data_IF_885494927420
#
_entry.id   IF_885494927420
#
_cell.length_a   1.000
_cell.length_b   1.000
_cell.length_c   1.000
_cell.angle_alpha   90.00
_cell.angle_beta   90.00
_cell.angle_gamma   90.00
#
_symmetry.space_group_name_H-M   'P 1'
#
loop_
_entity.id
_entity.type
_entity.pdbx_description
1 polymer ?
#
# COMPACT_ATOMS: atom_id res chain seq x y z
N UNK A 1 31.08 -62.79 -18.30
CA UNK A 1 31.60 -61.15 -17.35
C UNK A 1 30.80 -60.32 -17.52
N UNK A 2 29.86 -60.05 -16.84
CA UNK A 2 28.57 -59.37 -17.12
C UNK A 2 29.20 -58.08 -16.56
N UNK A 3 29.49 -56.71 -17.21
CA UNK A 3 30.20 -55.55 -16.76
C UNK A 3 28.69 -54.84 -16.41
N UNK A 4 28.49 -54.42 -14.97
CA UNK A 4 27.42 -53.50 -14.50
C UNK A 4 27.78 -51.61 -14.35
N UNK A 5 27.35 -51.33 -15.46
CA UNK A 5 27.35 -49.59 -15.97
C UNK A 5 26.26 -49.08 -14.32
N UNK A 6 27.30 -48.66 -13.29
CA UNK A 6 26.27 -47.34 -12.37
C UNK A 6 25.84 -46.29 -12.69
N UNK A 7 25.14 -46.12 -13.08
CA UNK A 7 24.62 -44.73 -13.33
C UNK A 7 24.74 -43.84 -12.21
N UNK A 8 25.68 -42.77 -12.21
CA UNK A 8 24.80 -41.83 -11.05
C UNK A 8 24.67 -41.05 -11.57
N UNK A 9 23.24 -41.22 -10.88
CA UNK A 9 22.23 -39.48 -11.50
C UNK A 9 22.83 -38.99 -10.30
N UNK A 10 23.37 -37.42 -11.11
CA UNK A 10 24.12 -36.72 -10.25
C UNK A 10 22.61 -35.44 -10.38
N UNK A 11 21.76 -35.58 -8.99
CA UNK A 11 21.05 -34.76 -8.45
C UNK A 11 21.52 -33.23 -8.33
N UNK A 12 21.41 -32.73 -8.96
CA UNK A 12 22.01 -31.18 -8.91
C UNK A 12 20.75 -30.45 -8.44
N UNK A 13 20.70 -30.86 -7.10
CA UNK A 13 19.97 -29.71 -6.14
C UNK A 13 19.60 -28.38 -7.03
N UNK A 14 18.63 -28.00 -7.80
CA UNK A 14 18.61 -26.56 -8.05
C UNK A 14 18.77 -25.65 -6.61
N UNK A 15 20.03 -24.86 -6.13
CA UNK A 15 19.99 -24.15 -5.35
C UNK A 15 18.60 -22.48 -5.70
N UNK A 16 17.96 -22.94 -4.64
CA UNK A 16 16.95 -22.05 -4.67
C UNK A 16 17.82 -20.62 -4.42
N UNK A 17 16.66 -19.14 -5.13
CA UNK A 17 17.29 -18.11 -5.44
C UNK A 17 17.14 -17.80 -3.41
N UNK A 18 18.01 -16.87 -3.08
CA UNK A 18 18.06 -16.46 -1.58
C UNK A 18 18.02 -14.96 -1.90
N UNK A 19 17.63 -13.90 -0.70
CA UNK A 19 17.76 -12.71 -1.19
C UNK A 19 19.22 -12.30 -0.57
N UNK A 20 19.64 -11.26 -1.40
CA UNK A 20 20.83 -11.09 -1.03
C UNK A 20 20.69 -10.32 0.08
N UNK A 21 21.48 -10.33 0.88
CA UNK A 21 21.05 -9.57 2.65
C UNK A 21 22.29 -8.59 2.42
N UNK A 22 23.50 -8.76 1.87
CA UNK A 22 24.76 -7.79 1.73
C UNK A 22 24.30 -6.46 0.40
N UNK A 23 23.33 -6.63 -0.55
CA UNK A 23 22.70 -5.87 -1.00
C UNK A 23 21.39 -4.68 -0.71
N UNK A 24 20.78 -5.91 0.43
CA UNK A 24 19.66 -5.16 0.47
C UNK A 24 20.29 -4.32 1.82
N UNK A 25 21.34 -4.46 2.45
CA UNK A 25 21.49 -3.57 3.18
C UNK A 25 22.55 -2.22 2.97
N UNK A 26 23.07 -2.70 2.00
CA UNK A 26 24.04 -1.77 0.92
C UNK A 26 23.88 0.10 1.35
N UNK A 27 24.54 0.61 1.80
CA UNK A 27 24.06 2.18 1.30
C UNK A 27 23.70 2.71 -0.05
N UNK A 28 24.15 2.39 -1.14
CA UNK A 28 23.35 2.21 -2.49
C UNK A 28 22.37 1.35 -2.87
N UNK A 29 21.45 1.61 -3.70
CA UNK A 29 20.32 0.68 -3.70
C UNK A 29 21.37 -0.07 -5.23
N UNK A 30 21.09 -1.19 -5.12
CA UNK A 30 21.51 -1.32 -7.14
C UNK A 30 20.83 -0.89 -7.94
N UNK A 31 21.24 -1.12 -9.24
CA UNK A 31 20.26 -0.74 -10.23
C UNK A 31 19.08 -1.95 -11.12
N UNK A 32 19.37 -2.74 -10.17
CA UNK A 32 18.04 -3.85 -11.27
C UNK A 32 17.81 -4.38 -9.73
N UNK A 33 16.57 -4.23 -9.74
CA UNK A 33 15.74 -5.22 -9.00
C UNK A 33 16.02 -7.10 -8.74
N UNK A 34 16.52 -7.48 -9.69
CA UNK A 34 17.01 -8.56 -9.34
C UNK A 34 18.14 -8.96 -8.71
N UNK A 35 18.84 -8.08 -8.56
CA UNK A 35 20.36 -8.48 -7.93
C UNK A 35 19.74 -8.33 -6.41
N UNK A 36 18.41 -7.93 -5.91
CA UNK A 36 18.36 -8.12 -4.53
C UNK A 36 18.12 -9.40 -3.90
N UNK A 37 17.57 -10.71 -5.16
CA UNK A 37 17.29 -11.74 -5.11
C UNK A 37 15.94 -12.11 -4.44
N UNK A 38 14.98 -11.22 -4.58
CA UNK A 38 13.89 -11.32 -4.24
C UNK A 38 12.68 -12.13 -4.82
N UNK A 39 13.11 -12.79 -6.14
CA UNK A 39 12.43 -13.71 -7.07
C UNK A 39 13.12 -14.57 -7.98
N UNK A 40 13.08 -16.04 -7.67
CA UNK A 40 13.59 -16.88 -8.41
C UNK A 40 13.71 -16.74 -9.87
N UNK A 41 12.28 -16.00 -9.97
CA UNK A 41 12.01 -15.51 -11.39
C UNK A 41 11.27 -13.99 -11.65
N UNK A 42 11.72 -13.08 -11.49
CA UNK A 42 11.59 -11.48 -11.64
C UNK A 42 10.34 -11.74 -12.69
N UNK A 43 10.38 -11.80 -13.37
CA UNK A 43 9.15 -12.60 -15.14
C UNK A 43 7.96 -12.90 -14.56
N UNK A 44 7.66 -13.89 -13.71
CA UNK A 44 6.57 -14.10 -12.96
C UNK A 44 6.40 -13.55 -11.43
N UNK A 45 7.44 -13.09 -11.02
CA UNK A 45 7.42 -12.71 -9.56
C UNK A 45 7.02 -13.74 -8.57
N UNK A 46 7.77 -15.00 -9.44
CA UNK A 46 8.10 -16.08 -8.21
C UNK A 46 9.18 -15.67 -6.90
N UNK A 47 8.29 -15.81 -5.93
CA UNK A 47 9.22 -15.51 -4.52
C UNK A 47 10.45 -16.45 -4.62
N UNK A 48 11.69 -15.98 -4.01
CA UNK A 48 12.44 -16.50 -3.24
C UNK A 48 12.38 -16.75 -1.92
N UNK A 49 12.84 -17.96 -1.75
CA UNK A 49 12.96 -18.25 -0.10
C UNK A 49 13.15 -17.62 0.79
N UNK A 50 11.80 -17.68 1.71
CA UNK A 50 11.79 -16.53 2.40
C UNK A 50 11.02 -15.50 2.36
N UNK A 51 10.93 -15.23 1.18
CA UNK A 51 9.83 -14.24 0.63
C UNK A 51 8.51 -14.96 0.70
N UNK A 52 8.17 -14.32 1.37
CA UNK A 52 6.16 -14.52 1.37
C UNK A 52 4.96 -13.66 0.57
N UNK A 53 4.77 -14.19 -0.20
CA UNK A 53 3.25 -13.28 -1.12
C UNK A 53 2.09 -13.18 -0.11
N UNK A 54 1.50 -11.53 -0.06
CA UNK A 54 0.45 -11.55 0.59
C UNK A 54 -0.24 -10.26 0.37
N UNK A 55 -1.88 -10.17 0.82
CA UNK A 55 -2.92 -9.22 0.19
C UNK A 55 -3.18 -8.69 1.37
N UNK A 56 -4.19 -7.74 1.43
CA UNK A 56 -4.69 -6.75 2.51
C UNK A 56 -6.19 -6.89 2.37
N UNK A 57 -7.17 -6.36 3.16
CA UNK A 57 -8.47 -6.59 3.35
C UNK A 57 -8.89 -5.27 2.07
N UNK A 58 -8.65 -3.97 2.72
CA UNK A 58 -8.63 -2.91 1.75
C UNK A 58 -7.79 -2.15 1.38
N UNK A 59 -7.43 -2.61 0.17
CA UNK A 59 -6.33 -1.80 -0.63
C UNK A 59 -6.07 -0.26 -0.84
N UNK A 60 -5.63 0.13 -0.63
CA UNK A 60 -5.17 1.55 -1.24
C UNK A 60 -5.79 1.68 -3.09
N UNK A 61 -6.04 2.97 -3.12
CA UNK A 61 -6.45 3.11 -4.28
C UNK A 61 -5.38 3.99 -5.55
N UNK A 62 -4.62 3.02 -6.44
CA UNK A 62 -3.75 3.39 -7.28
C UNK A 62 -3.87 3.49 -8.74
N UNK A 63 -4.49 4.24 -9.17
CA UNK A 63 -4.98 4.38 -10.94
C UNK A 63 -5.41 3.25 -11.52
N UNK A 64 -6.32 2.23 -10.46
CA UNK A 64 -6.87 0.99 -10.91
C UNK A 64 -5.51 -0.12 -10.80
N UNK A 65 -4.46 0.19 -10.61
CA UNK A 65 -3.43 -1.51 -11.06
C UNK A 65 -3.69 -2.05 -9.69
N UNK A 66 -3.81 -3.16 -10.07
CA UNK A 66 -2.98 -4.14 -9.76
C UNK A 66 -1.70 -3.89 -8.51
N UNK A 67 -2.14 -5.01 -7.54
CA UNK A 67 -0.67 -4.91 -6.79
C UNK A 67 -0.67 -6.38 -5.92
N UNK A 68 0.57 -7.17 -6.51
CA UNK A 68 1.35 -8.22 -5.88
C UNK A 68 2.10 -7.67 -5.14
N UNK A 69 2.17 -8.09 -3.87
CA UNK A 69 2.59 -7.80 -2.33
C UNK A 69 3.52 -8.72 -2.00
N UNK A 70 4.95 -8.55 -0.84
CA UNK A 70 5.59 -9.85 -0.89
C UNK A 70 6.13 -9.03 0.61
N UNK A 71 6.20 -9.85 1.54
CA UNK A 71 7.29 -9.62 2.76
C UNK A 71 8.60 -10.24 2.65
N UNK A 72 9.80 -9.81 2.43
CA UNK A 72 10.92 -10.44 3.56
C UNK A 72 10.87 -10.30 5.16
N UNK A 73 11.34 -10.96 5.98
CA UNK A 73 12.00 -10.89 7.07
C UNK A 73 12.84 -11.72 7.74
N UNK A 74 14.00 -11.18 7.98
CA UNK A 74 15.11 -12.16 8.53
C UNK A 74 14.88 -12.98 9.51
N UNK A 75 13.44 -12.19 10.52
CA UNK A 75 13.34 -12.80 12.11
C UNK A 75 11.68 -13.06 11.59
N UNK A 76 11.11 -14.14 12.25
CA UNK A 76 9.56 -14.35 12.72
C UNK A 76 8.95 -13.62 13.79
N UNK A 77 8.37 -12.48 12.97
CA UNK A 77 7.70 -11.70 13.95
C UNK A 77 6.32 -11.86 14.92
N UNK A 78 6.63 -11.03 15.98
CA UNK A 78 5.02 -11.12 16.90
C UNK A 78 4.35 -10.40 16.39
N UNK A 79 2.91 -11.05 16.13
CA UNK A 79 1.82 -10.38 15.65
C UNK A 79 0.93 -9.71 16.53
N UNK A 80 1.38 -9.79 18.06
CA UNK A 80 0.34 -8.53 18.85
C UNK A 80 0.88 -7.40 19.06
N UNK A 81 -0.16 -6.92 17.90
CA UNK A 81 0.21 -5.24 18.29
C UNK A 81 -1.01 -4.80 17.49
N UNK A 82 -1.44 -3.90 18.00
CA UNK A 82 -2.62 -2.74 17.35
C UNK A 82 -2.11 -1.65 15.84
N UNK A 83 -0.41 -1.88 15.95
CA UNK A 83 -0.11 -1.25 15.14
C UNK A 83 0.62 -1.92 13.60
N UNK A 84 1.90 -1.28 12.81
CA UNK A 84 2.60 -2.06 11.82
C UNK A 84 3.08 -3.38 12.98
N UNK A 85 3.62 -4.74 11.99
CA UNK A 85 4.06 -5.50 12.23
C UNK A 85 5.27 -5.24 12.64
N UNK A 86 6.39 -5.72 13.76
CA UNK A 86 7.71 -5.33 13.82
C UNK A 86 8.74 -5.47 13.30
N UNK A 87 8.98 -5.12 12.26
CA UNK A 87 9.49 -5.99 11.00
C UNK A 87 10.64 -5.33 11.85
N UNK A 88 12.22 -6.08 11.71
CA UNK A 88 13.33 -6.05 12.26
C UNK A 88 14.20 -5.64 11.23
N UNK A 89 15.44 -4.55 10.99
CA UNK A 89 16.59 -4.41 10.04
C UNK A 89 16.77 -5.69 9.70
N UNK A 90 17.16 -5.51 8.19
CA UNK A 90 17.15 -6.05 7.24
C UNK A 90 15.23 -7.12 6.27
N UNK A 91 14.29 -6.34 6.99
CA UNK A 91 13.45 -6.49 6.47
C UNK A 91 13.18 -5.62 5.30
N UNK A 92 11.88 -6.31 4.38
CA UNK A 92 11.57 -6.00 2.84
C UNK A 92 9.94 -5.63 2.58
N UNK A 93 9.95 -4.81 2.62
CA UNK A 93 8.02 -4.40 2.05
C UNK A 93 8.41 -4.67 0.14
N UNK A 94 7.95 -5.03 -0.45
CA UNK A 94 7.62 -5.47 -1.81
C UNK A 94 6.62 -5.20 -2.71
N UNK A 95 5.97 -3.94 -3.23
CA UNK A 95 4.85 -3.92 -3.88
C UNK A 95 5.46 -4.09 -5.15
N UNK A 96 4.43 -4.54 -6.55
CA UNK A 96 4.28 -4.57 -7.34
C UNK A 96 3.42 -3.76 -7.78
N UNK A 97 3.42 -2.80 -9.18
CA UNK A 97 1.79 -2.26 -9.15
C UNK A 97 1.73 -3.03 -10.93
N UNK A 98 0.85 -3.32 -11.37
CA UNK A 98 0.29 -3.93 -12.88
C UNK A 98 -0.85 -3.48 -13.03
N UNK A 99 -1.23 -4.09 -14.69
CA UNK A 99 -2.42 -3.74 -15.17
C UNK A 99 -2.52 -5.07 -16.44
N UNK A 100 -3.43 -6.17 -15.66
CA UNK A 100 -3.07 -7.67 -16.32
C UNK A 100 -2.07 -8.04 -15.81
N UNK A 101 -1.42 -8.44 -17.25
CA UNK A 101 0.08 -8.68 -17.19
C UNK A 101 1.20 -7.92 -17.42
N UNK A 102 0.84 -6.88 -17.71
CA UNK A 102 1.62 -5.53 -17.44
C UNK A 102 2.08 -5.08 -16.35
N UNK A 103 3.62 -5.23 -16.00
CA UNK A 103 4.08 -5.11 -14.93
C UNK A 103 4.55 -3.25 -14.94
N UNK A 104 4.03 -2.52 -14.48
CA UNK A 104 4.67 -1.11 -14.55
C UNK A 104 5.44 -0.78 -13.71
N UNK A 105 5.96 -0.46 -12.46
CA UNK A 105 7.12 -0.53 -11.35
C UNK A 105 6.85 -1.56 -9.83
N UNK A 106 8.06 -1.78 -9.52
CA UNK A 106 8.40 -2.10 -8.19
C UNK A 106 8.30 -0.98 -7.04
N UNK A 107 7.74 -1.07 -5.78
CA UNK A 107 8.19 0.20 -5.01
C UNK A 107 8.44 -1.22 -3.94
N UNK A 108 9.81 -0.87 -3.15
CA UNK A 108 10.74 -1.58 -2.09
C UNK A 108 11.12 -0.44 -0.53
N UNK A 109 9.96 -1.20 0.25
CA UNK A 109 10.31 -0.35 2.02
C UNK A 109 11.36 -1.36 2.23
N UNK A 110 12.77 -0.52 2.91
CA UNK A 110 13.58 -1.68 3.13
C UNK A 110 13.85 -0.98 4.76
N UNK A 111 13.87 -1.89 5.46
CA UNK A 111 14.73 -1.49 6.91
C UNK A 111 15.81 -1.54 7.10
N UNK A 112 16.68 -0.56 7.44
CA UNK A 112 18.12 -0.93 7.33
C UNK A 112 18.41 0.17 8.74
N UNK A 113 19.63 0.33 8.85
CA UNK A 113 19.84 0.68 10.17
C UNK A 113 19.72 1.92 10.44
N UNK A 114 19.76 2.81 9.67
CA UNK A 114 19.37 4.75 9.32
C UNK A 114 18.19 4.61 8.98
N UNK A 115 17.20 3.48 8.90
CA UNK A 115 15.75 3.25 9.50
C UNK A 115 15.06 3.08 7.64
N UNK A 116 13.90 3.34 7.86
CA UNK A 116 13.37 2.78 6.53
C UNK A 116 13.57 3.70 5.51
N UNK A 117 13.81 2.90 4.31
CA UNK A 117 14.35 3.71 2.87
C UNK A 117 13.40 3.49 1.88
N UNK A 118 12.76 4.34 1.46
CA UNK A 118 11.40 3.15 -0.15
C UNK A 118 12.40 3.63 -1.71
N UNK A 119 11.99 2.34 -2.42
CA UNK A 119 13.27 2.73 -3.81
C UNK A 119 11.49 2.30 -4.88
N UNK A 120 11.82 3.36 -6.17
CA UNK A 120 11.11 2.62 -7.22
C UNK A 120 11.74 2.36 -7.95
N UNK A 121 11.34 1.16 -8.22
CA UNK A 121 12.09 0.35 -10.43
C UNK A 121 10.84 0.17 -10.89
N UNK A 122 11.47 0.63 -12.02
CA UNK A 122 10.53 1.05 -12.98
C UNK A 122 10.60 -0.26 -14.13
N UNK A 123 9.78 -1.06 -14.96
CA UNK A 123 9.85 -2.51 -15.58
C UNK A 123 9.62 -1.90 -16.70
N UNK A 124 10.77 -2.86 -17.42
CA UNK A 124 10.87 -3.03 -19.31
C UNK A 124 9.86 -3.28 -19.71
N UNK A 125 9.47 -3.10 -20.75
CA UNK A 125 8.08 -3.20 -21.80
C UNK A 125 7.89 -5.10 -21.47
N UNK A 126 9.14 -5.74 -21.60
CA UNK A 126 9.36 -7.25 -21.67
C UNK A 126 8.78 -7.64 -20.17
N UNK A 127 8.61 -7.46 -19.66
CA UNK A 127 8.20 -7.45 -18.10
C UNK A 127 9.36 -8.55 -17.61
N UNK A 128 10.56 -8.50 -18.13
CA UNK A 128 11.41 -9.46 -17.60
C UNK A 128 12.47 -8.48 -16.72
N UNK A 129 12.61 -7.59 -16.55
CA UNK A 129 13.56 -6.52 -15.32
C UNK A 129 13.08 -5.34 -15.18
N UNK A 130 13.26 -4.98 -13.77
CA UNK A 130 13.01 -3.54 -13.30
C UNK A 130 14.13 -2.60 -13.14
N UNK A 131 14.35 -1.59 -13.38
CA UNK A 131 15.52 -0.73 -13.03
C UNK A 131 15.09 0.11 -12.15
N UNK A 132 16.03 1.08 -11.29
CA UNK A 132 16.14 2.02 -10.18
C UNK A 132 15.65 3.20 -10.89
N UNK A 133 14.86 3.91 -10.62
CA UNK A 133 13.70 5.22 -11.09
C UNK A 133 13.73 6.40 -10.13
N UNK A 134 15.35 6.49 -9.49
CA UNK A 134 15.11 7.67 -8.36
C UNK A 134 14.56 9.15 -8.61
N UNK A 135 14.57 9.34 -9.81
CA UNK A 135 13.94 10.47 -10.52
C UNK A 135 12.51 10.05 -10.90
N UNK A 136 11.82 9.32 -10.54
CA UNK A 136 10.46 8.88 -11.45
C UNK A 136 10.32 8.89 -12.07
N UNK A 137 9.00 8.44 -12.79
CA UNK A 137 8.77 8.72 -14.35
C UNK A 137 7.47 8.99 -14.65
N UNK A 138 7.16 9.60 -15.60
CA UNK A 138 5.48 9.99 -16.09
C UNK A 138 5.50 8.88 -17.35
N UNK A 139 4.22 7.85 -17.43
CA UNK A 139 3.96 6.60 -18.50
C UNK A 139 2.66 7.22 -18.96
N UNK A 140 2.61 6.88 -20.54
CA UNK A 140 1.26 7.27 -20.97
C UNK A 140 0.91 5.42 -21.16
N UNK A 141 -0.02 5.00 -20.31
CA UNK A 141 -0.50 3.51 -20.11
C UNK A 141 -2.08 3.50 -21.08
N UNK A 142 -1.78 2.85 -21.87
CA UNK A 142 -3.33 2.24 -22.47
C UNK A 142 -3.76 0.95 -21.91
N UNK A 143 -5.16 1.00 -20.79
CA UNK A 143 -5.29 -0.21 -19.85
C UNK A 143 -6.91 -0.24 -20.62
N UNK A 144 -7.56 -1.32 -19.84
CA UNK A 144 -9.23 -1.86 -19.73
C UNK A 144 -9.85 -0.93 -19.10
N UNK A 145 -9.01 -0.22 -18.52
CA UNK A 145 -9.83 1.26 -17.61
C UNK A 145 -9.32 2.88 -18.44
N UNK A 146 -8.57 2.59 -19.69
CA UNK A 146 -9.01 3.58 -20.87
C UNK A 146 -7.23 4.53 -20.81
N UNK A 147 -7.09 5.62 -21.10
CA UNK A 147 -5.71 6.05 -20.74
C UNK A 147 -5.34 6.39 -19.47
N UNK A 148 -4.06 5.88 -18.82
CA UNK A 148 -3.64 6.31 -17.54
C UNK A 148 -2.60 6.85 -17.83
N UNK A 149 -2.82 8.32 -17.32
CA UNK A 149 -0.95 8.96 -17.75
C UNK A 149 -0.38 8.62 -16.16
N UNK A 150 0.11 7.47 -16.10
CA UNK A 150 0.52 7.30 -14.50
C UNK A 150 1.61 7.89 -13.84
N UNK A 151 1.89 8.04 -12.89
CA UNK A 151 3.13 8.41 -12.08
C UNK A 151 4.17 7.69 -11.13
N UNK A 152 5.22 7.53 -11.59
CA UNK A 152 5.90 6.21 -10.81
C UNK A 152 6.49 7.67 -10.08
N UNK A 153 6.79 7.50 -8.43
CA UNK A 153 6.70 8.34 -7.92
C UNK A 153 8.59 8.67 -7.73
N UNK A 154 8.92 9.56 -7.54
CA UNK A 154 10.51 10.13 -7.13
C UNK A 154 11.23 9.28 -5.91
N UNK A 155 12.04 9.27 -5.51
CA UNK A 155 12.60 9.08 -3.95
C UNK A 155 11.86 9.74 -3.30
N UNK A 156 12.17 11.36 -3.25
CA UNK A 156 11.99 12.12 -2.42
C UNK A 156 10.38 12.28 -1.77
N UNK A 157 9.40 11.93 -2.44
CA UNK A 157 8.15 11.34 -2.56
C UNK A 157 7.56 10.35 -1.86
N UNK A 158 8.78 9.68 -1.31
CA UNK A 158 7.91 8.01 -0.89
C UNK A 158 7.59 8.98 0.76
N UNK A 159 8.44 9.78 1.27
CA UNK A 159 8.31 10.49 2.25
C UNK A 159 6.79 11.12 2.59
N UNK A 160 6.32 11.63 1.31
CA UNK A 160 5.16 12.11 1.35
C UNK A 160 3.84 11.57 1.82
N UNK A 161 3.47 10.29 2.13
CA UNK A 161 2.71 9.09 2.55
C UNK A 161 3.51 8.05 3.69
N UNK A 162 4.22 7.97 3.66
CA UNK A 162 5.18 7.12 4.18
C UNK A 162 6.26 7.72 6.16
N UNK A 163 6.16 8.79 5.88
CA UNK A 163 6.46 9.77 7.08
C UNK A 163 5.32 9.76 8.19
N UNK A 164 6.16 9.52 9.86
CA UNK A 164 5.38 9.15 10.47
C UNK A 164 5.57 10.58 11.63
N UNK A 165 5.35 11.03 13.15
CA UNK A 165 5.00 11.85 13.52
C UNK A 165 6.51 12.54 14.10
N UNK A 166 7.08 11.68 13.41
CA UNK A 166 8.78 12.22 13.98
C UNK A 166 9.48 12.29 12.91
N UNK A 167 9.05 12.77 11.51
CA UNK A 167 9.77 13.05 10.33
C UNK A 167 10.00 11.33 9.82
N UNK A 168 10.29 10.50 10.16
CA UNK A 168 11.03 9.49 9.57
C UNK A 168 9.78 8.41 8.86
N UNK A 169 10.73 8.01 7.72
CA UNK A 169 9.81 7.39 6.80
C UNK A 169 9.78 5.93 7.73
N UNK A 170 8.63 5.58 7.52
CA UNK A 170 7.96 4.04 7.83
C UNK A 170 6.53 3.51 7.25
N UNK A 171 6.46 1.75 7.31
CA UNK A 171 5.69 1.73 6.26
C UNK A 171 3.74 2.29 6.56
N UNK A 172 3.20 2.03 5.94
CA UNK A 172 1.79 2.52 6.40
C UNK A 172 1.25 1.08 6.80
N UNK A 173 1.69 0.09 6.44
CA UNK A 173 1.23 -1.27 7.27
C UNK A 173 2.40 -2.42 6.37
N UNK A 174 1.87 -3.75 6.66
CA UNK A 174 0.67 -4.28 7.26
C UNK A 174 0.64 -4.53 8.62
N UNK A 175 -1.06 -3.99 9.17
CA UNK A 175 -1.29 -4.14 10.04
C UNK A 175 -1.82 -5.91 10.31
N UNK A 176 -1.78 -6.51 11.71
CA UNK A 176 -2.51 -7.90 11.56
C UNK A 176 -4.11 -8.09 11.09
N UNK A 177 -4.55 -6.47 11.40
CA UNK A 177 -6.10 -6.49 10.50
C UNK A 177 -5.76 -6.36 9.73
N UNK A 178 -5.49 -5.81 9.18
CA UNK A 178 -5.02 -5.81 7.36
C UNK A 178 -4.76 -6.99 6.96
N UNK A 179 -3.86 -7.99 7.60
CA UNK A 179 -3.82 -9.37 6.70
C UNK A 179 -5.03 -10.74 7.28
N UNK A 180 -5.63 -10.24 8.07
CA UNK A 180 -6.71 -10.98 7.94
C UNK A 180 -7.59 -11.39 6.99
N UNK A 181 -7.44 -12.12 6.32
CA UNK A 181 -7.96 -12.60 4.77
C UNK A 181 -7.79 -14.06 5.15
N UNK A 182 -8.99 -14.98 4.83
CA UNK A 182 -9.39 -16.22 4.75
C UNK A 182 -8.29 -16.98 4.76
N UNK A 183 -7.55 -17.76 5.99
CA UNK A 183 -6.16 -18.93 5.87
C UNK A 183 -5.21 -17.62 5.66
N UNK A 184 -5.08 -16.66 5.77
CA UNK A 184 -3.74 -16.32 5.29
C UNK A 184 -2.87 -15.97 6.12
N UNK A 185 -3.40 -15.47 7.58
CA UNK A 185 -2.67 -15.46 8.51
C UNK A 185 -1.98 -16.99 9.05
N UNK A 186 -2.70 -18.15 8.90
CA UNK A 186 -2.47 -18.96 9.25
C UNK A 186 -1.34 -19.44 8.22
N UNK A 187 -1.13 -19.12 6.68
CA UNK A 187 -0.44 -18.90 5.98
C UNK A 187 1.31 -18.61 6.25
N UNK A 188 0.99 -17.43 6.79
CA UNK A 188 2.14 -16.14 7.00
C UNK A 188 2.28 -16.92 8.51
N UNK A 189 2.02 -17.46 9.36
CA UNK A 189 2.69 -18.44 10.27
C UNK A 189 3.43 -19.72 10.22
N UNK A 190 2.76 -20.49 8.74
CA UNK A 190 3.37 -21.89 7.96
C UNK A 190 4.88 -21.19 7.11
N UNK A 191 4.67 -19.98 6.86
CA UNK A 191 6.02 -19.65 6.19
C UNK A 191 7.15 -18.80 7.26
N UNK A 192 6.73 -18.91 8.05
CA UNK A 192 7.38 -18.59 9.06
C UNK A 192 7.49 -16.62 9.51
N UNK A 193 6.98 -16.08 8.94
CA UNK A 193 6.92 -14.57 8.91
C UNK A 193 6.17 -13.89 9.91
N UNK A 194 4.65 -14.91 10.65
CA UNK A 194 4.77 -14.62 12.19
C UNK A 194 4.96 -15.95 13.23
N UNK A 195 4.56 -15.45 14.13
CA UNK A 195 5.12 -16.97 15.38
C UNK A 195 3.44 -17.35 15.41
N UNK A 196 2.16 -16.85 15.72
CA UNK A 196 1.01 -17.49 15.95
C UNK A 196 0.00 -16.26 14.85
N UNK A 197 -1.63 -17.26 14.94
CA UNK A 197 -2.73 -16.39 14.69
C UNK A 197 -2.97 -15.66 15.20
N UNK A 198 -2.78 -13.91 15.61
CA UNK A 198 -3.11 -12.53 16.45
C UNK A 198 -5.06 -12.54 16.15
N UNK A 199 -5.25 -12.42 17.66
CA UNK A 199 -6.82 -12.09 17.37
C UNK A 199 -7.03 -10.75 17.42
N UNK A 200 -7.59 -10.74 16.13
CA UNK A 200 -8.02 -9.45 15.81
C UNK A 200 -8.81 -9.33 14.97
N UNK A 201 -9.55 -8.32 14.75
CA UNK A 201 -11.14 -8.26 14.28
C UNK A 201 -10.67 -7.17 13.06
N UNK A 202 -10.82 -8.46 11.50
CA UNK A 202 -10.47 -7.90 10.25
C UNK A 202 -11.00 -6.51 10.25
N UNK A 203 -9.60 -5.31 9.54
CA UNK A 203 -10.36 -4.36 8.70
C UNK A 203 -11.52 -4.71 7.52
N UNK A 204 -12.45 -3.94 7.59
CA UNK A 204 -13.86 -4.71 6.16
C UNK A 204 -13.50 -4.62 5.10
N UNK A 205 -13.33 -5.48 4.47
CA UNK A 205 -13.57 -5.07 2.92
C UNK A 205 -14.33 -4.30 2.21
N UNK A 206 -14.21 -2.81 1.41
CA UNK A 206 -15.01 -1.32 1.58
C UNK A 206 -15.54 -2.09 -0.13
N UNK A 207 -15.10 -2.98 -0.75
CA UNK A 207 -15.79 -3.20 -1.74
C UNK A 207 -17.04 -4.44 -1.20
N UNK A 208 -17.10 -5.17 -0.61
CA UNK A 208 -18.17 -6.06 -0.27
C UNK A 208 -19.33 -5.59 0.10
N UNK A 209 -20.59 -5.56 -0.63
CA UNK A 209 -21.60 -4.70 -0.93
C UNK A 209 -22.50 -5.59 0.37
N UNK A 210 -22.32 -6.54 1.16
CA UNK A 210 -22.93 -7.14 1.96
C UNK A 210 -22.88 -6.56 3.33
N UNK A 211 -22.00 -5.85 3.55
CA UNK A 211 -21.57 -4.94 4.76
C UNK A 211 -22.13 -3.60 4.69
N UNK A 212 -22.75 -3.04 6.02
CA UNK A 212 -22.90 -2.08 6.16
C UNK A 212 -22.46 -0.85 5.60
N UNK A 213 -22.81 -0.11 4.51
CA UNK A 213 -22.55 1.05 4.54
C UNK A 213 -21.41 2.07 5.01
N UNK A 214 -21.55 2.35 6.04
CA UNK A 214 -20.82 3.41 6.65
C UNK A 214 -19.39 2.13 7.23
N UNK A 215 -19.74 0.80 7.25
CA UNK A 215 -18.61 0.12 7.66
C UNK A 215 -17.44 0.10 6.52
N UNK A 216 -18.06 -0.01 5.24
CA UNK A 216 -17.43 0.31 4.06
C UNK A 216 -16.93 1.45 4.17
N UNK A 217 -17.38 2.95 4.05
CA UNK A 217 -16.79 3.78 4.00
C UNK A 217 -15.83 4.84 4.67
N UNK A 218 -16.13 3.83 5.96
CA UNK A 218 -14.98 4.02 7.48
C UNK A 218 -13.68 2.71 6.99
N UNK A 219 -13.99 2.02 6.58
CA UNK A 219 -12.91 1.42 5.59
C UNK A 219 -11.80 2.01 4.76
N UNK A 220 -12.71 2.16 3.43
CA UNK A 220 -12.28 3.38 2.54
C UNK A 220 -11.73 4.26 2.90
N UNK A 221 -11.96 5.36 3.88
CA UNK A 221 -11.41 6.18 4.48
C UNK A 221 -9.98 5.55 5.27
N UNK A 222 -9.90 4.78 5.76
CA UNK A 222 -8.68 4.10 6.36
C UNK A 222 -7.84 3.89 5.55
N UNK A 223 -8.29 2.84 4.96
CA UNK A 223 -6.96 2.53 3.35
C UNK A 223 -6.87 3.75 2.66
N UNK A 224 -7.49 4.93 2.73
CA UNK A 224 -7.15 5.71 1.53
C UNK A 224 -6.51 7.48 1.98
N UNK A 225 -7.16 7.63 3.57
CA UNK A 225 -6.44 8.51 3.97
C UNK A 225 -6.21 8.52 5.37
N UNK A 226 -6.32 8.04 6.17
CA UNK A 226 -5.73 7.42 8.09
C UNK A 226 -4.16 7.45 7.49
N UNK A 227 -3.54 6.94 6.94
CA UNK A 227 -2.03 7.09 6.53
C UNK A 227 -1.65 8.31 7.05
N UNK A 228 -1.86 9.25 6.40
CA UNK A 228 -1.82 10.79 6.84
C UNK A 228 -2.89 11.52 7.75
N UNK A 229 -4.41 11.55 7.59
CA UNK A 229 -5.46 12.11 8.61
C UNK A 229 -5.35 10.96 9.18
N UNK A 230 -4.59 10.99 10.26
CA UNK A 230 -4.64 10.49 12.00
C UNK A 230 -3.75 11.14 12.89
N UNK A 231 -4.18 11.04 14.25
CA UNK A 231 -2.95 11.72 15.71
C UNK A 231 -1.70 11.28 15.26
N UNK A 232 -0.95 12.54 15.15
CA UNK A 232 0.82 12.51 14.64
C UNK A 232 0.79 12.11 13.29
N UNK A 233 0.02 12.49 12.46
CA UNK A 233 0.49 12.10 11.26
C UNK A 233 0.85 13.39 10.48
N UNK A 234 0.94 13.31 8.85
CA UNK A 234 1.45 14.37 8.19
C UNK A 234 0.51 15.45 8.49
N UNK A 235 -0.93 14.95 8.30
CA UNK A 235 -1.96 16.12 8.18
C UNK A 235 -2.98 16.06 9.46
N UNK A 236 -2.00 15.69 10.64
CA UNK A 236 -2.68 15.77 12.15
C UNK A 236 -3.33 17.30 12.09
N UNK A 237 -2.61 18.48 12.05
CA UNK A 237 -2.82 19.76 11.81
C UNK A 237 -4.62 20.13 11.50
N UNK A 238 -4.92 19.40 10.20
CA UNK A 238 -5.98 19.29 10.04
C UNK A 238 -7.19 19.28 10.67
N UNK A 239 -6.47 18.52 12.27
CA UNK A 239 -7.74 17.65 12.60
C UNK A 239 -9.18 17.00 12.11
N UNK A 240 -8.49 16.58 11.04
CA UNK A 240 -9.38 15.24 10.20
C UNK A 240 -8.78 14.14 10.60
N UNK A 241 -9.69 13.17 11.10
CA UNK A 241 -8.61 12.17 11.79
C UNK A 241 -10.03 10.43 11.17
N UNK A 242 -9.55 10.02 9.87
CA UNK A 242 -10.10 9.21 9.34
C UNK A 242 -9.80 7.88 9.38
N UNK A 243 -8.62 6.99 10.51
CA UNK A 243 -8.64 5.99 11.12
C UNK A 243 -9.93 4.98 11.47
N UNK A 244 -10.27 4.09 11.28
CA UNK A 244 -11.21 3.13 11.86
C UNK A 244 -11.54 3.25 13.69
N UNK A 245 -10.82 3.63 14.12
CA UNK A 245 -11.08 3.68 16.09
C UNK A 245 -12.00 5.25 16.13
N UNK A 246 -11.32 6.45 14.64
CA UNK A 246 -11.76 7.85 15.49
C UNK A 246 -13.74 7.71 14.99
N UNK A 247 -13.91 7.69 16.72
CA UNK A 247 -15.79 7.70 16.36
C UNK A 247 -16.40 8.94 16.76
N UNK A 248 -15.66 10.51 17.13
CA UNK A 248 -16.01 11.27 17.00
C UNK A 248 -16.20 12.22 15.88
N UNK A 249 -17.72 12.47 15.57
CA UNK A 249 -18.16 13.64 14.68
C UNK A 249 -17.88 14.46 13.96
N UNK A 250 -16.87 15.24 14.59
CA UNK A 250 -16.30 16.45 14.35
C UNK A 250 -14.75 16.34 13.95
N UNK A 251 -14.50 15.08 14.08
CA UNK A 251 -12.64 14.65 13.91
C UNK A 251 -13.17 13.68 12.60
N UNK A 252 -14.32 13.62 12.43
CA UNK A 252 -14.49 12.31 11.04
C UNK A 252 -14.79 13.39 10.09
N UNK A 253 -15.05 14.77 10.46
CA UNK A 253 -15.11 15.96 9.28
C UNK A 253 -16.36 16.38 9.38
N UNK A 254 -17.98 15.76 10.43
CA UNK A 254 -18.98 16.13 10.27
C UNK A 254 -19.10 17.51 10.75
N UNK A 255 -19.54 18.51 10.06
CA UNK A 255 -19.89 19.76 10.36
C UNK A 255 -18.52 20.84 10.95
N UNK A 256 -16.80 20.09 10.26
CA UNK A 256 -16.02 20.19 10.62
C UNK A 256 -15.69 21.65 9.23
N UNK A 257 -15.47 22.67 10.44
CA UNK A 257 -14.90 23.39 9.15
C UNK A 257 -13.72 23.39 9.08
N UNK A 258 -12.44 23.56 7.51
CA UNK A 258 -11.32 23.44 6.90
C UNK A 258 -10.37 24.31 8.33
N UNK A 259 -9.04 23.83 8.70
CA UNK A 259 -8.60 24.46 9.12
C UNK A 259 -7.51 25.40 8.20
N UNK A 260 -6.82 25.16 7.00
CA UNK A 260 -6.25 25.68 6.48
C UNK A 260 -6.40 24.90 4.81
N UNK A 261 -7.48 25.04 4.20
CA UNK A 261 -7.90 24.24 2.87
C UNK A 261 -7.75 25.31 1.75
N UNK A 262 -7.36 26.45 1.39
CA UNK A 262 -7.24 27.54 1.28
C UNK A 262 -8.13 27.41 -0.31
N UNK A 263 -7.57 27.21 -1.68
CA UNK A 263 -8.11 26.97 -2.74
C UNK A 263 -9.16 25.60 -2.65
N UNK A 264 -8.14 24.37 -1.89
CA UNK A 264 -8.49 23.30 -2.22
C UNK A 264 -10.20 22.92 -0.89
N UNK A 265 -10.46 24.11 -0.50
CA UNK A 265 -12.06 23.78 0.05
C UNK A 265 -12.84 24.19 -1.23
N UNK A 266 -12.64 24.73 -2.39
CA UNK A 266 -14.15 24.99 -3.61
C UNK A 266 -14.68 26.02 -3.11
N UNK A 267 -14.65 27.04 -1.82
CA UNK A 267 -15.20 27.58 -1.87
C UNK A 267 -16.33 26.85 -0.30
N UNK A 268 -16.01 25.73 -0.19
CA UNK A 268 -17.08 25.20 0.58
C UNK A 268 -16.93 25.19 2.21
N UNK A 269 -17.95 25.19 2.96
CA UNK A 269 -18.03 25.23 4.67
C UNK A 269 -17.40 24.69 5.48
N UNK A 270 -17.61 22.94 5.37
CA UNK A 270 -17.22 22.23 6.23
C UNK A 270 -16.73 21.19 5.49
N UNK A 271 -15.70 19.77 6.23
CA UNK A 271 -14.99 18.78 5.53
C UNK A 271 -16.24 17.95 5.07
N UNK A 272 -17.45 17.64 5.80
CA UNK A 272 -18.40 16.86 5.49
C UNK A 272 -20.02 17.46 5.58
N UNK A 273 -20.68 17.81 5.12
CA UNK A 273 -22.12 18.10 5.12
C UNK A 273 -23.18 17.39 5.06
N UNK A 274 -23.63 16.74 6.49
CA UNK A 274 -24.70 15.81 6.61
C UNK A 274 -25.42 15.56 4.92
N UNK A 275 -25.54 14.86 4.38
CA UNK A 275 -27.12 14.77 2.96
C UNK A 275 -26.31 15.22 1.92
N UNK A 276 -25.15 15.85 1.63
CA UNK A 276 -25.03 16.46 0.82
C UNK A 276 -23.18 16.80 0.45
N UNK A 277 -23.44 15.56 0.05
CA UNK A 277 -21.70 14.98 -0.98
C UNK A 277 -21.79 16.20 -1.22
N UNK A 278 -22.18 16.92 -2.66
CA UNK A 278 -22.24 18.16 -2.90
C UNK A 278 -21.14 19.70 -2.61
N UNK A 279 -21.79 19.56 -1.13
CA UNK A 279 -21.85 20.71 -0.48
C UNK A 279 -19.84 20.27 0.86
N UNK A 280 -19.70 19.08 0.43
CA UNK A 280 -18.53 18.38 1.31
C UNK A 280 -16.92 18.25 0.72
N UNK A 281 -16.47 19.37 1.40
CA UNK A 281 -15.12 19.56 1.09
C UNK A 281 -14.02 17.99 0.36
N UNK A 282 -14.10 17.06 1.90
CA UNK A 282 -13.80 15.91 1.08
C UNK A 282 -14.32 15.15 -0.06
N UNK A 283 -15.34 15.50 -0.69
CA UNK A 283 -15.82 14.33 -1.42
C UNK A 283 -15.49 15.83 -3.01
N UNK A 284 -15.27 16.52 -2.51
CA UNK A 284 -15.08 17.83 -3.79
C UNK A 284 -13.37 17.54 -4.02
N UNK A 285 -12.37 17.64 -2.85
CA UNK A 285 -11.35 17.09 -3.17
C UNK A 285 -10.73 15.62 -3.90
N UNK A 286 -11.68 14.67 -3.71
CA UNK A 286 -11.79 13.25 -3.94
C UNK A 286 -11.86 13.49 -5.60
N UNK A 287 -13.04 13.99 -6.05
CA UNK A 287 -13.48 14.41 -7.17
C UNK A 287 -13.04 15.24 -8.06
N UNK A 288 -11.45 15.92 -7.81
CA UNK A 288 -10.50 16.54 -8.35
C UNK A 288 -9.35 15.99 -8.73
N UNK A 289 -8.70 16.41 -9.92
CA UNK A 289 -7.37 15.99 -10.32
C UNK A 289 -6.42 17.14 -10.73
N UNK A 290 -6.95 18.30 -10.05
CA UNK A 290 -5.87 19.87 -9.93
C UNK A 290 -4.87 19.30 -9.00
N UNK A 291 -3.47 19.03 -9.14
CA UNK A 291 -2.63 19.06 -7.91
C UNK A 291 -2.84 19.78 -6.61
N UNK A 292 -3.36 21.05 -7.00
CA UNK A 292 -3.57 22.13 -5.64
C UNK A 292 -4.53 21.56 -5.19
N UNK A 293 -5.62 20.83 -5.29
CA UNK A 293 -7.32 20.65 -4.90
C UNK A 293 -6.54 19.14 -4.76
N UNK A 294 -6.94 18.12 -5.31
CA UNK A 294 -7.19 16.46 -5.37
C UNK A 294 -6.23 15.97 -4.10
N UNK A 295 -7.26 15.35 -3.39
CA UNK A 295 -6.89 14.10 -1.69
C UNK A 295 -7.35 12.92 -2.48
N UNK A 296 -6.05 12.30 -2.15
CA UNK A 296 -4.59 11.98 -2.25
C UNK A 296 -4.11 12.66 -2.96
N UNK A 297 -3.02 13.40 -2.64
CA UNK A 297 -2.30 14.54 -3.13
C UNK A 297 -1.45 13.77 -4.19
N UNK A 298 -0.88 12.62 -3.64
CA UNK A 298 0.12 11.55 -4.31
C UNK A 298 -0.22 10.04 -4.19
N UNK A 299 0.04 9.37 -5.65
CA UNK A 299 -0.51 7.99 -5.96
C UNK A 299 -1.37 7.97 -6.69
N UNK A 300 -2.28 8.82 -7.13
CA UNK A 300 -3.28 8.52 -7.82
C UNK A 300 -2.99 9.99 -9.45
N UNK A 301 -3.61 9.36 -10.24
CA UNK A 301 -3.61 10.60 -11.63
C UNK A 301 -5.25 10.54 -12.15
N UNK A 302 -5.77 9.28 -11.75
CA UNK A 302 -7.61 9.25 -12.02
C UNK A 302 -8.33 9.17 -11.24
N UNK A 303 -9.48 9.20 -11.31
CA UNK A 303 -10.93 9.76 -10.41
C UNK A 303 -10.98 8.08 -9.57
N UNK A 304 -10.60 7.80 -8.86
CA UNK A 304 -11.73 6.52 -8.20
C UNK A 304 -13.24 6.77 -7.58
N UNK A 305 -13.68 6.33 -9.25
CA UNK A 305 -15.13 6.30 -9.22
C UNK A 305 -15.97 5.17 -8.21
N UNK A 306 -15.57 4.15 -7.90
CA UNK A 306 -16.11 3.38 -7.16
C UNK A 306 -16.25 4.30 -5.64
N UNK A 307 -15.08 4.81 -4.75
CA UNK A 307 -14.52 4.85 -4.01
C UNK A 307 -15.55 6.69 -4.10
N UNK A 308 -15.50 7.28 -5.01
CA UNK A 308 -16.36 8.35 -5.23
C UNK A 308 -17.92 8.24 -4.48
N UNK A 309 -18.12 6.81 -5.28
CA UNK A 309 -19.80 6.79 -5.58
C UNK A 309 -19.88 6.53 -3.91
N UNK A 310 -19.11 4.85 -3.26
CA UNK A 310 -19.38 4.95 -1.64
C UNK A 310 -19.31 5.84 -0.95
N UNK A 311 -18.37 6.98 -0.46
CA UNK A 311 -18.21 8.40 0.03
C UNK A 311 -19.26 9.13 -0.42
N UNK A 312 -19.81 9.32 -1.53
CA UNK A 312 -21.33 10.09 -1.67
C UNK A 312 -22.43 9.91 -1.18
N UNK A 313 -22.56 8.03 -1.51
CA UNK A 313 -23.58 7.57 -0.50
C UNK A 313 -23.30 7.48 0.77
N UNK A 314 -22.39 7.47 1.74
CA UNK A 314 -22.33 7.73 3.00
C UNK A 314 -22.45 8.61 3.15
N UNK A 315 -22.00 10.03 2.74
CA UNK A 315 -22.62 11.42 3.02
C UNK A 315 -23.95 11.34 2.98
N UNK A 316 -24.73 10.49 2.20
CA UNK A 316 -26.37 11.15 1.83
C UNK A 316 -27.15 10.60 3.31
N UNK A 317 -26.42 9.50 3.27
CA UNK A 317 -26.21 8.40 4.81
C UNK A 317 -26.82 9.24 5.95
N UNK A 318 -26.09 10.14 6.40
CA UNK A 318 -25.92 11.05 7.27
C UNK A 318 -26.85 11.80 8.26
N UNK A 319 -27.31 12.26 9.49
CA UNK A 319 -28.59 12.60 9.52
C UNK A 319 -28.26 14.17 9.56
N UNK A 320 -28.57 15.26 8.97
CA UNK A 320 -28.20 16.74 8.83
C UNK A 320 -28.59 17.44 9.81
N UNK A 321 -28.92 16.64 11.04
CA UNK A 321 -29.44 17.06 13.04
C UNK A 321 -28.35 16.65 13.72
N UNK A 322 -27.59 15.19 13.20
CA UNK A 322 -26.38 15.01 14.02
C UNK A 322 -25.18 15.25 13.72
#
# INVERSE_FOLDING_TARGET
MTRWILAFFLLTGMARAEVNTEILLASKPPRTLAAFGFFEDPSTLRPSKGVVRYDITAPLFSDYAEKDRFIYTPEVLDPDTDGILPFPIGSALIKTFRYGTRKVETRILIHKDTGWVGYPYLWNEDGTEATLKLAGANLRLNTSFGMIEYRVPNFNQCGGCHTNAHGKITPIGPRPRHLAKKGQLEHLVQAGVITHVPDVIPTPDYRDNNLPLERRARSYLEANCAHCHAQGLPADTSGLYLNLEEDRPLHLGVHKKPVAAGRGSGGLLVDIDPGRPEKSILYFRMNSLDPGVMMPELGRSTLDQEGLDLIAAYIRSLDPKK
#
